data_IF_078300394050
#
_entry.id   IF_078300394050
#
_cell.length_a   1.000
_cell.length_b   1.000
_cell.length_c   1.000
_cell.angle_alpha   90.00
_cell.angle_beta   90.00
_cell.angle_gamma   90.00
#
_symmetry.space_group_name_H-M   'P 1'
#
loop_
_entity.id
_entity.type
_entity.pdbx_description
1 polymer ?
#
# COMPACT_ATOMS: atom_id res chain seq x y z
N UNK A 1 -1.38 -30.56 -5.58
CA UNK A 1 -1.53 -29.40 -4.93
C UNK A 1 -2.81 -28.76 -4.77
N UNK A 2 -3.71 -28.75 -3.28
CA UNK A 2 -4.67 -28.53 -3.30
C UNK A 2 -4.75 -26.54 -3.36
N UNK A 3 -5.60 -25.86 -4.14
CA UNK A 3 -6.01 -24.34 -4.29
C UNK A 3 -5.39 -23.77 -3.00
N UNK A 4 -6.20 -24.68 -1.81
CA UNK A 4 -6.13 -24.29 0.01
C UNK A 4 -4.64 -24.07 0.47
N UNK A 5 -3.68 -24.92 -0.12
CA UNK A 5 -2.40 -24.53 -0.12
C UNK A 5 -1.66 -23.33 -0.34
N UNK A 6 -1.82 -22.84 -1.78
CA UNK A 6 -1.36 -21.58 -2.46
C UNK A 6 -2.25 -20.50 -1.66
N UNK A 7 -3.67 -20.12 -1.27
CA UNK A 7 -3.81 -19.13 -0.40
C UNK A 7 -3.30 -18.65 1.28
N UNK A 8 -3.02 -19.97 2.10
CA UNK A 8 -2.36 -19.71 2.64
C UNK A 8 -0.82 -18.85 2.72
N UNK A 9 -0.52 -19.47 1.89
CA UNK A 9 1.07 -18.91 1.98
C UNK A 9 1.00 -17.12 1.49
N UNK A 10 0.29 -16.67 0.69
CA UNK A 10 -0.20 -15.23 0.54
C UNK A 10 -0.57 -14.26 1.83
N UNK A 11 -0.78 -14.95 3.16
CA UNK A 11 -1.57 -14.47 4.02
C UNK A 11 0.03 -14.11 4.90
N UNK A 12 1.57 -14.88 4.59
CA UNK A 12 2.88 -14.50 5.26
C UNK A 12 3.80 -13.47 4.43
N UNK A 13 4.72 -12.82 4.66
CA UNK A 13 5.50 -12.15 4.76
C UNK A 13 6.63 -12.94 3.88
N UNK A 14 6.72 -13.83 3.96
CA UNK A 14 8.02 -14.56 3.27
C UNK A 14 7.66 -14.86 1.92
N UNK A 15 6.18 -15.12 1.67
CA UNK A 15 6.15 -15.21 0.22
C UNK A 15 6.12 -13.97 -0.88
N UNK A 16 6.03 -12.97 -0.07
CA UNK A 16 5.98 -11.38 -0.26
C UNK A 16 7.45 -10.90 -0.79
N UNK A 17 8.14 -11.42 0.58
CA UNK A 17 9.40 -10.90 0.10
C UNK A 17 9.80 -11.30 -0.87
N UNK A 18 9.95 -12.93 -1.60
CA UNK A 18 10.49 -13.53 -2.38
C UNK A 18 10.05 -12.90 -3.54
N UNK A 19 8.51 -12.58 -3.84
CA UNK A 19 7.96 -12.05 -4.87
C UNK A 19 8.93 -10.15 -5.16
N UNK A 20 9.00 -10.28 -4.28
CA UNK A 20 10.02 -8.44 -3.84
C UNK A 20 11.22 -8.54 -4.21
N UNK A 21 12.05 -9.76 -4.37
CA UNK A 21 13.27 -9.61 -4.41
C UNK A 21 13.47 -9.60 -5.75
N UNK A 22 12.44 -10.54 -6.67
CA UNK A 22 12.80 -9.98 -7.97
C UNK A 22 12.55 -8.93 -9.02
N UNK A 23 14.20 -8.67 -9.73
CA UNK A 23 13.84 -7.08 -10.33
C UNK A 23 12.88 -6.96 -11.53
N UNK A 24 12.12 -7.89 -11.63
CA UNK A 24 11.07 -7.85 -12.86
C UNK A 24 10.32 -6.74 -12.82
N UNK A 25 9.82 -6.06 -11.55
CA UNK A 25 8.40 -5.37 -11.86
C UNK A 25 8.87 -3.81 -10.90
N UNK A 26 9.07 -3.03 -10.94
CA UNK A 26 9.24 -1.65 -10.57
C UNK A 26 8.08 -0.82 -9.98
N UNK A 27 6.59 -1.28 -10.56
CA UNK A 27 5.69 -0.96 -9.58
C UNK A 27 4.77 -2.57 -10.40
N UNK A 28 3.77 -3.10 -9.46
CA UNK A 28 2.77 -4.06 -10.09
C UNK A 28 1.31 -3.55 -9.89
N UNK A 29 0.18 -3.92 -10.48
CA UNK A 29 -1.63 -3.16 -10.02
C UNK A 29 -2.11 -4.33 -9.57
N UNK A 30 -2.66 -4.42 -9.13
CA UNK A 30 -3.45 -6.47 -8.47
C UNK A 30 -4.22 -6.16 -9.24
N UNK A 31 -5.54 -4.98 -9.32
CA UNK A 31 -6.89 -4.76 -9.28
C UNK A 31 -6.74 -3.38 -10.68
N UNK A 32 -6.80 -2.25 -10.31
CA UNK A 32 -6.81 -0.76 -10.79
C UNK A 32 -5.96 -0.24 -10.87
N UNK A 33 -5.53 0.47 -11.40
CA UNK A 33 -4.71 1.60 -11.95
C UNK A 33 -5.13 2.79 -10.95
N UNK A 34 -4.06 4.16 -10.48
CA UNK A 34 -4.55 4.78 -9.97
C UNK A 34 -5.51 5.81 -10.50
N UNK A 35 -4.96 6.01 -12.53
CA UNK A 35 -5.64 6.79 -13.38
C UNK A 35 -7.58 6.48 -13.61
N UNK A 36 -7.75 4.74 -13.01
CA UNK A 36 -9.17 4.22 -13.27
C UNK A 36 -9.83 4.36 -11.82
N UNK A 37 -9.51 4.87 -10.77
CA UNK A 37 -9.60 4.82 -9.73
C UNK A 37 -10.04 6.57 -8.82
N UNK A 38 -9.10 7.14 -9.76
CA UNK A 38 -8.71 8.73 -9.21
C UNK A 38 -10.22 9.59 -9.10
N UNK A 39 -11.71 9.38 -9.84
CA UNK A 39 -12.40 10.33 -9.92
C UNK A 39 -13.02 9.32 -8.45
N UNK A 40 -12.94 8.00 -8.05
CA UNK A 40 -13.34 7.74 -6.38
C UNK A 40 -12.03 8.47 -5.75
N UNK A 41 -11.47 8.80 -5.82
CA UNK A 41 -10.56 9.24 -4.51
C UNK A 41 -10.87 10.28 -4.38
N UNK A 42 -10.97 11.74 -5.48
CA UNK A 42 -11.24 13.07 -5.46
C UNK A 42 -12.97 12.91 -4.74
N UNK A 43 -13.51 11.88 -4.70
CA UNK A 43 -14.95 12.18 -4.41
C UNK A 43 -15.15 11.72 -2.97
N UNK A 44 -14.68 10.61 -2.87
CA UNK A 44 -14.41 10.02 -1.37
C UNK A 44 -13.01 11.20 -0.61
N UNK A 45 -12.39 11.15 -1.03
CA UNK A 45 -11.62 11.65 -0.42
C UNK A 45 -11.20 13.23 -0.82
N UNK A 46 -11.79 14.68 -0.44
CA UNK A 46 -11.82 15.23 -1.54
C UNK A 46 -10.92 16.31 -0.41
N UNK A 47 -10.51 16.28 0.81
CA UNK A 47 -9.50 16.99 1.47
C UNK A 47 -8.34 16.62 1.22
N UNK A 48 -7.48 17.35 0.54
CA UNK A 48 -5.94 17.60 0.50
C UNK A 48 -5.36 17.13 1.45
N UNK A 49 -5.82 17.74 2.57
CA UNK A 49 -5.21 17.52 3.99
C UNK A 49 -5.55 16.17 5.20
N UNK A 50 -6.43 15.84 4.39
CA UNK A 50 -7.25 13.90 5.24
C UNK A 50 -5.67 13.25 5.66
N UNK A 51 -5.65 12.95 6.82
CA UNK A 51 -4.78 11.59 7.03
C UNK A 51 -5.11 10.44 6.46
N UNK A 52 -4.80 9.66 5.60
CA UNK A 52 -4.81 8.58 5.18
C UNK A 52 -3.99 7.36 5.38
N UNK A 53 -4.26 5.87 5.71
CA UNK A 53 -3.69 4.75 5.85
C UNK A 53 -3.70 4.32 4.45
N UNK A 54 -2.70 3.96 3.77
CA UNK A 54 -2.97 2.98 2.86
C UNK A 54 -2.34 1.44 3.29
N UNK A 55 -3.19 0.44 3.08
CA UNK A 55 -3.21 -0.99 3.53
C UNK A 55 -2.49 -2.41 2.58
N UNK A 56 -1.49 -2.17 2.74
CA UNK A 56 -1.34 -3.44 2.04
C UNK A 56 -0.62 -2.75 0.68
N UNK A 57 -0.21 -1.95 0.94
CA UNK A 57 0.44 -0.86 0.19
C UNK A 57 1.25 -1.37 -1.41
N UNK A 58 2.12 -2.87 -1.01
CA UNK A 58 3.27 -3.65 -1.98
C UNK A 58 3.85 -2.19 -2.51
N UNK A 59 3.85 -2.56 -4.14
CA UNK A 59 4.85 -1.13 -5.16
C UNK A 59 4.14 -1.02 -6.12
N UNK A 60 2.26 -0.50 -5.48
CA UNK A 60 1.53 0.09 -6.33
C UNK A 60 2.42 1.59 -6.37
N UNK A 61 1.48 2.21 -7.94
CA UNK A 61 1.75 3.74 -8.12
C UNK A 61 0.73 4.56 -7.42
N UNK A 62 -0.64 4.03 -6.46
CA UNK A 62 -1.71 4.46 -6.21
C UNK A 62 -1.17 5.88 -5.18
N UNK A 63 -0.46 5.75 -3.84
CA UNK A 63 0.07 6.59 -3.18
C UNK A 63 1.20 7.76 -3.56
N UNK A 64 2.11 7.33 -4.78
CA UNK A 64 2.47 8.19 -5.51
C UNK A 64 2.32 9.14 -6.04
N UNK A 65 1.23 8.73 -6.83
CA UNK A 65 0.34 9.52 -8.29
C UNK A 65 -0.80 10.11 -6.76
N UNK A 66 -1.16 10.05 -6.17
CA UNK A 66 -1.74 10.83 -4.90
C UNK A 66 -1.23 11.74 -4.39
N UNK A 67 0.08 11.41 -4.28
CA UNK A 67 1.43 12.43 -3.55
C UNK A 67 0.98 13.17 -4.50
N UNK A 68 1.59 13.04 -5.62
CA UNK A 68 1.89 13.82 -6.66
C UNK A 68 0.67 14.80 -6.58
N UNK A 69 -0.52 14.68 -7.00
CA UNK A 69 -2.27 15.33 -6.75
C UNK A 69 -2.38 16.28 -5.31
N UNK A 70 -1.35 16.05 -4.65
CA UNK A 70 -1.33 16.85 -3.55
C UNK A 70 -1.83 16.23 -1.55
N UNK A 71 -1.89 14.77 -1.75
CA UNK A 71 -2.25 14.53 -0.61
C UNK A 71 -1.24 13.95 0.34
N UNK A 72 -1.22 14.84 1.18
CA UNK A 72 0.92 14.80 1.35
C UNK A 72 1.02 13.89 2.90
N UNK A 73 -0.45 13.35 3.22
CA UNK A 73 -0.59 12.62 4.71
C UNK A 73 -1.29 11.51 4.55
N UNK A 74 -0.35 10.55 3.97
CA UNK A 74 -0.42 8.91 3.34
C UNK A 74 0.32 8.44 4.10
N UNK A 75 0.44 7.37 4.82
CA UNK A 75 0.87 5.91 5.83
C UNK A 75 0.94 5.14 4.70
N UNK A 76 2.09 4.83 4.13
CA UNK A 76 2.16 3.20 3.65
C UNK A 76 2.09 2.22 4.12
N UNK A 77 1.72 1.19 4.78
CA UNK A 77 2.09 -0.53 5.35
C UNK A 77 1.74 -0.94 4.86
N UNK A 78 2.73 -2.57 4.54
CA UNK A 78 2.85 -3.29 4.69
C UNK A 78 3.59 -4.27 4.97
N UNK A 79 3.91 -5.71 5.32
CA UNK A 79 4.12 -6.36 6.34
C UNK A 79 5.38 -6.97 5.68
N UNK A 80 5.42 -6.83 4.57
CA UNK A 80 7.19 -6.95 3.71
C UNK A 80 8.03 -6.27 3.88
N UNK A 81 9.36 -6.10 4.67
CA UNK A 81 10.20 -5.61 4.95
C UNK A 81 11.03 -5.17 3.60
N UNK A 82 10.88 -5.85 2.52
CA UNK A 82 11.28 -5.63 1.11
C UNK A 82 10.88 -4.52 0.32
N UNK A 83 9.73 -5.15 0.34
CA UNK A 83 8.96 -4.04 -0.28
C UNK A 83 8.89 -2.29 0.17
N UNK A 84 8.81 -2.25 1.81
CA UNK A 84 8.79 -0.99 2.13
C UNK A 84 10.11 -0.66 2.39
N UNK A 85 11.30 -1.33 2.24
CA UNK A 85 12.57 -0.63 1.84
C UNK A 85 12.51 0.13 0.56
N UNK A 86 12.38 -0.77 -0.61
CA UNK A 86 12.39 -0.44 -1.74
C UNK A 86 11.53 0.71 -1.84
N UNK A 87 10.44 0.89 -1.40
CA UNK A 87 9.68 2.25 -2.08
C UNK A 87 10.27 3.00 -0.91
N UNK A 88 10.47 3.29 0.34
CA UNK A 88 11.51 4.61 0.89
C UNK A 88 12.10 4.77 0.10
N UNK A 89 13.29 3.89 -0.02
CA UNK A 89 14.52 4.17 -1.30
C UNK A 89 13.86 5.14 -2.09
N UNK A 90 12.57 4.56 -2.72
CA UNK A 90 11.83 5.27 -4.57
C UNK A 90 11.29 6.40 -3.93
N UNK A 91 10.77 6.61 -3.00
CA UNK A 91 9.68 7.85 -2.74
C UNK A 91 10.01 7.92 -1.50
N UNK A 92 11.22 8.83 -1.05
CA UNK A 92 11.84 8.98 0.50
C UNK A 92 10.77 10.55 1.19
N UNK A 93 10.09 11.19 0.42
CA UNK A 93 9.20 12.33 1.03
C UNK A 93 7.83 11.50 1.58
N UNK A 94 7.73 10.26 1.17
CA UNK A 94 6.07 9.84 1.58
C UNK A 94 6.60 8.70 2.99
N UNK A 95 5.48 8.30 3.94
CA UNK A 95 5.37 7.79 5.01
C UNK A 95 5.34 6.10 4.59
N UNK A 96 6.55 5.38 4.75
CA UNK A 96 6.27 3.73 4.72
C UNK A 96 6.98 2.93 5.49
N UNK A 97 6.17 2.12 6.03
CA UNK A 97 6.14 1.92 7.40
C UNK A 97 5.88 0.13 7.38
N UNK A 98 6.94 -0.76 8.23
CA UNK A 98 6.89 -2.14 7.95
C UNK A 98 5.47 -2.52 9.27
N UNK A 99 4.27 -3.12 8.88
CA UNK A 99 3.09 -3.47 9.85
C UNK A 99 2.35 -4.20 9.07
N UNK A 100 1.97 -5.29 10.12
CA UNK A 100 0.40 -6.04 10.17
C UNK A 100 -0.94 -5.25 9.94
N UNK A 101 -1.62 -5.89 9.08
CA UNK A 101 -3.17 -4.84 8.97
C UNK A 101 -3.77 -5.31 10.24
N UNK A 102 -3.79 -5.72 10.85
CA UNK A 102 -4.07 -6.44 11.76
C UNK A 102 -3.97 -5.64 13.18
N UNK A 103 -2.61 -5.29 12.98
CA UNK A 103 -1.82 -4.63 14.03
C UNK A 103 -0.85 -3.34 13.60
N UNK A 104 -1.81 -2.32 13.42
CA UNK A 104 -1.02 -1.29 12.19
C UNK A 104 0.20 -0.22 13.68
N UNK A 105 -0.09 -0.96 14.44
CA UNK A 105 0.68 -0.06 15.55
C UNK A 105 0.10 1.28 15.58
N UNK A 106 -0.75 1.87 14.86
CA UNK A 106 -1.50 3.20 15.38
C UNK A 106 -2.35 3.41 16.28
N UNK A 107 -2.55 4.88 17.41
CA UNK A 107 -3.83 4.44 18.21
C UNK A 107 -5.11 4.65 17.31
N UNK A 108 -6.11 4.21 18.12
CA UNK A 108 -7.79 4.46 17.58
C UNK A 108 -7.83 5.85 17.02
N UNK A 109 -8.84 5.88 16.54
CA UNK A 109 -9.05 7.47 15.45
C UNK A 109 -7.78 8.36 14.69
N UNK A 110 -6.81 7.48 14.48
CA UNK A 110 -5.74 8.37 14.42
C UNK A 110 -6.08 8.45 12.72
N UNK A 111 -6.80 7.79 11.42
CA UNK A 111 -6.54 8.28 10.55
C UNK A 111 -8.45 8.48 9.79
N UNK A 112 -8.27 9.78 8.94
CA UNK A 112 -9.63 10.11 8.48
C UNK A 112 -9.93 9.16 7.30
N UNK A 113 -9.03 8.37 6.74
CA UNK A 113 -9.62 7.41 5.52
C UNK A 113 -8.12 6.48 5.29
N UNK A 114 -8.98 4.96 5.41
CA UNK A 114 -8.07 3.97 5.07
C UNK A 114 -8.51 3.60 3.93
N UNK A 115 -7.73 3.24 2.83
CA UNK A 115 -7.47 3.41 1.29
C UNK A 115 -7.04 1.06 1.31
N UNK A 116 -7.70 0.37 0.82
CA UNK A 116 -7.70 -0.52 0.43
C UNK A 116 -7.93 -1.32 -0.50
N UNK A 117 -7.39 -1.57 -1.98
CA UNK A 117 -7.71 -1.80 -3.06
C UNK A 117 -7.79 -3.07 -3.68
N UNK A 118 -7.09 -4.17 -3.00
CA UNK A 118 -7.16 -5.35 -3.52
C UNK A 118 -7.24 -6.42 -1.83
N UNK A 119 -8.40 -7.52 -2.33
CA UNK A 119 -8.76 -8.95 -1.93
C UNK A 119 -6.93 -9.69 -1.48
#
# INVERSE_FOLDING_TARGET
MSSNGKLEELAHPAYWDERYVSPTEDSYEWFKSYGEIRGLVEKHIPDRTSSIINLGCGNSLMSPKMHEEGYRNIANIDFSKVIIDKMTEKYPEQTWKVADVRETGYSDDHFDRAIDKVL
#
